data_IF_343741302251
#
_entry.id   IF_343741302251
#
_cell.length_a   1.000
_cell.length_b   1.000
_cell.length_c   1.000
_cell.angle_alpha   90.00
_cell.angle_beta   90.00
_cell.angle_gamma   90.00
#
_symmetry.space_group_name_H-M   'P 1'
#
loop_
_entity.id
_entity.type
_entity.pdbx_description
1 polymer ?
#
# COMPACT_ATOMS: atom_id res chain seq x y z
N UNK A 1 25.03 -6.36 0.06
CA UNK A 1 24.65 -7.54 -0.55
C UNK A 1 23.93 -8.86 0.21
N UNK A 2 22.89 -8.98 0.23
CA UNK A 2 21.91 -9.83 0.99
C UNK A 2 22.26 -11.07 0.98
N UNK A 3 22.31 -11.37 2.22
CA UNK A 3 22.42 -12.92 3.02
C UNK A 3 21.86 -13.17 3.91
N UNK A 4 21.41 -14.76 4.19
CA UNK A 4 21.21 -15.37 5.34
C UNK A 4 21.59 -15.57 6.47
N UNK A 5 21.59 -15.75 7.54
CA UNK A 5 21.88 -16.38 8.68
C UNK A 5 22.70 -17.69 8.49
N UNK A 6 21.90 -18.55 7.97
CA UNK A 6 22.11 -19.67 7.43
C UNK A 6 23.28 -19.56 6.35
N UNK A 7 24.31 -20.06 6.86
CA UNK A 7 25.15 -20.51 5.59
C UNK A 7 25.06 -21.55 4.44
N UNK A 8 23.66 -22.25 4.45
CA UNK A 8 23.23 -22.92 3.22
C UNK A 8 22.26 -22.26 3.03
N UNK A 9 21.63 -21.42 2.85
CA UNK A 9 20.58 -20.47 2.27
C UNK A 9 20.99 -19.52 1.41
N UNK A 10 21.09 -19.58 0.15
CA UNK A 10 21.68 -18.63 -0.77
C UNK A 10 20.36 -18.41 -1.41
N UNK A 11 19.00 -18.54 -1.84
CA UNK A 11 18.11 -18.04 -2.68
C UNK A 11 17.98 -16.70 -2.65
N UNK A 12 18.10 -15.77 -1.38
CA UNK A 12 17.61 -14.65 -1.24
C UNK A 12 19.32 -14.08 -2.36
N UNK A 13 20.65 -14.35 -1.81
CA UNK A 13 21.20 -13.58 -2.41
C UNK A 13 21.61 -14.24 -3.92
N UNK A 14 20.95 -14.89 -4.68
CA UNK A 14 20.95 -15.32 -6.21
C UNK A 14 19.52 -14.05 -6.27
N UNK A 15 18.48 -13.96 -5.53
CA UNK A 15 17.21 -13.38 -6.51
C UNK A 15 17.50 -12.19 -6.39
N UNK A 16 18.64 -11.23 -5.56
CA UNK A 16 19.00 -10.16 -5.44
C UNK A 16 20.00 -9.56 -6.88
N UNK A 17 21.05 -10.94 -6.72
CA UNK A 17 21.81 -11.11 -8.36
C UNK A 17 20.90 -10.63 -9.50
N UNK A 18 19.60 -11.62 -9.48
CA UNK A 18 19.14 -11.71 -10.84
C UNK A 18 17.85 -10.60 -11.33
N UNK A 19 17.91 -9.73 -10.17
CA UNK A 19 17.55 -8.53 -10.13
C UNK A 19 18.15 -7.27 -10.19
N UNK A 20 19.46 -7.34 -9.82
CA UNK A 20 20.72 -6.49 -10.14
C UNK A 20 21.00 -6.55 -11.52
N UNK A 21 20.88 -8.26 -12.06
CA UNK A 21 21.35 -8.18 -13.58
C UNK A 21 20.17 -7.41 -14.03
N UNK A 22 18.73 -7.46 -14.21
CA UNK A 22 17.54 -7.04 -14.75
C UNK A 22 17.65 -5.50 -14.58
N UNK A 23 18.05 -4.66 -13.75
CA UNK A 23 18.34 -3.73 -13.50
C UNK A 23 19.49 -3.15 -14.46
N UNK A 24 20.28 -3.78 -14.66
CA UNK A 24 21.81 -3.94 -15.17
C UNK A 24 22.66 -3.84 -14.02
N UNK A 25 23.35 -3.59 -12.86
CA UNK A 25 23.98 -3.55 -12.12
C UNK A 25 23.73 -4.02 -10.35
N UNK A 26 23.96 -3.90 -9.35
CA UNK A 26 23.81 -4.11 -7.86
C UNK A 26 23.56 -2.19 -7.83
N UNK A 27 24.66 -1.25 -8.49
CA UNK A 27 24.32 0.47 -7.99
C UNK A 27 23.33 0.26 -8.70
N UNK A 28 22.50 0.15 -9.30
CA UNK A 28 21.54 0.90 -10.01
C UNK A 28 20.01 0.35 -8.95
N UNK A 29 20.78 -0.73 -8.39
CA UNK A 29 19.49 -0.85 -7.18
C UNK A 29 19.28 0.07 -5.79
N UNK A 30 20.56 0.67 -5.41
CA UNK A 30 20.74 1.84 -4.56
C UNK A 30 19.29 2.98 -4.38
N UNK A 31 18.80 3.49 -3.53
CA UNK A 31 17.52 3.97 -4.16
C UNK A 31 15.96 3.68 -4.69
N UNK A 32 15.95 2.41 -5.01
CA UNK A 32 14.73 1.94 -5.07
C UNK A 32 13.78 2.04 -3.69
N UNK A 33 12.63 2.09 -4.24
CA UNK A 33 11.69 2.03 -2.68
C UNK A 33 11.37 0.52 -2.57
N UNK A 34 10.74 0.04 -1.79
CA UNK A 34 10.13 -1.24 -1.23
C UNK A 34 9.04 -1.36 -2.40
N UNK A 35 8.22 -0.65 -2.43
CA UNK A 35 7.11 -0.98 -3.00
C UNK A 35 7.13 -0.79 -4.65
N UNK A 36 8.66 -0.38 -5.06
CA UNK A 36 9.05 -0.57 -6.62
C UNK A 36 9.24 -2.16 -6.43
N UNK A 37 9.43 -2.82 -5.37
CA UNK A 37 10.37 -4.60 -5.45
C UNK A 37 9.01 -4.84 -5.06
N UNK A 38 8.18 -4.40 -4.59
CA UNK A 38 7.05 -5.21 -4.47
C UNK A 38 6.52 -5.22 -5.31
N UNK A 39 5.77 -4.50 -6.06
CA UNK A 39 5.03 -4.51 -7.34
C UNK A 39 6.13 -5.67 -8.85
N UNK A 40 7.42 -5.29 -8.75
CA UNK A 40 8.29 -6.09 -9.55
C UNK A 40 8.55 -7.81 -9.49
N UNK A 41 7.79 -7.92 -7.16
CA UNK A 41 8.22 -9.40 -7.13
C UNK A 41 6.59 -10.17 -7.24
N UNK A 42 5.75 -9.22 -7.19
CA UNK A 42 4.49 -9.67 -6.77
C UNK A 42 3.55 -9.72 -7.95
N UNK A 43 3.84 -8.28 -9.08
CA UNK A 43 3.11 -8.05 -10.01
C UNK A 43 1.98 -7.58 -9.91
N UNK A 44 1.93 -7.17 -8.33
CA UNK A 44 0.58 -6.66 -7.65
C UNK A 44 0.82 -4.91 -7.75
N UNK A 45 -0.22 -4.03 -7.46
CA UNK A 45 -0.42 -2.17 -7.30
C UNK A 45 -0.21 -2.40 -5.96
N UNK A 46 0.85 -1.23 -5.69
CA UNK A 46 1.30 -0.47 -4.68
C UNK A 46 0.72 0.77 -4.26
N UNK A 47 0.15 1.34 -3.34
CA UNK A 47 -0.69 2.28 -2.33
C UNK A 47 0.28 2.84 -1.62
N UNK A 48 0.59 3.92 -1.13
CA UNK A 48 1.58 4.52 -0.14
C UNK A 48 0.65 5.52 0.50
N UNK A 49 1.04 5.73 1.92
CA UNK A 49 0.19 7.03 2.84
C UNK A 49 1.17 7.30 3.51
N UNK A 50 1.45 8.32 3.37
CA UNK A 50 2.33 9.18 4.91
C UNK A 50 1.36 9.42 6.04
N UNK A 51 1.89 8.66 7.18
CA UNK A 51 0.81 8.70 8.56
C UNK A 51 0.83 9.88 9.16
N UNK A 52 1.68 10.98 9.04
CA UNK A 52 1.95 12.02 9.60
C UNK A 52 1.53 13.45 9.03
N UNK A 53 1.23 13.49 7.87
CA UNK A 53 -0.02 14.55 7.32
C UNK A 53 -1.27 14.73 7.14
N UNK A 54 -1.88 16.02 6.96
CA UNK A 54 -3.28 16.03 6.60
C UNK A 54 -3.80 14.91 5.58
N UNK A 55 -2.61 14.75 4.31
CA UNK A 55 -3.03 14.27 3.38
C UNK A 55 -3.92 12.14 3.60
N UNK A 56 -3.74 12.03 5.45
CA UNK A 56 -3.53 10.81 5.55
C UNK A 56 -5.15 10.38 5.66
N UNK A 57 -5.68 9.49 5.07
CA UNK A 57 -7.33 9.12 4.96
C UNK A 57 -7.41 8.65 6.24
N UNK A 58 -8.80 9.38 7.01
CA UNK A 58 -9.31 9.43 8.35
C UNK A 58 -9.60 7.87 8.94
N UNK A 59 -10.19 7.18 7.46
CA UNK A 59 -10.40 5.71 7.72
C UNK A 59 -9.28 4.86 7.15
N UNK A 60 -7.75 5.37 7.78
CA UNK A 60 -6.91 4.55 7.69
C UNK A 60 -6.82 3.12 7.77
N UNK A 61 -7.43 2.78 8.92
CA UNK A 61 -7.57 1.43 9.92
C UNK A 61 -8.47 0.98 8.80
N UNK A 62 -9.21 1.23 8.48
CA UNK A 62 -10.49 0.27 8.15
C UNK A 62 -10.09 0.16 6.36
N UNK A 63 -8.80 1.10 5.68
CA UNK A 63 -8.44 1.03 4.76
C UNK A 63 -7.68 -0.57 4.82
N UNK A 64 -6.64 -0.74 6.00
CA UNK A 64 -5.92 -1.56 6.20
C UNK A 64 -6.56 -3.16 6.43
N UNK A 65 -7.34 -2.97 7.21
CA UNK A 65 -7.96 -4.22 7.73
C UNK A 65 -8.79 -4.56 6.18
N UNK A 66 -9.58 -3.81 5.31
CA UNK A 66 -10.16 -4.21 4.01
C UNK A 66 -8.83 -4.97 3.34
N UNK A 67 -7.43 -4.50 3.42
CA UNK A 67 -6.34 -4.61 2.48
C UNK A 67 -5.49 -6.14 3.66
N UNK A 68 -5.40 -6.15 4.43
CA UNK A 68 -5.41 -7.63 5.46
C UNK A 68 -6.18 -8.34 5.23
N UNK A 69 -7.58 -8.36 4.80
CA UNK A 69 -8.39 -9.57 4.84
C UNK A 69 -8.43 -10.06 3.15
N UNK A 70 -8.10 -9.46 2.48
CA UNK A 70 -7.75 -9.39 1.11
C UNK A 70 -6.16 -9.89 0.59
N UNK A 71 -5.38 -10.01 1.56
CA UNK A 71 -3.57 -10.90 1.95
C UNK A 71 -3.02 -9.96 1.25
N UNK A 72 -3.15 -8.56 1.34
CA UNK A 72 -2.45 -7.80 0.24
C UNK A 72 -1.24 -7.85 1.53
N UNK A 73 -0.06 -7.41 1.19
CA UNK A 73 0.97 -7.11 1.50
C UNK A 73 1.17 -5.88 2.21
N UNK A 74 1.50 -5.31 2.81
CA UNK A 74 2.07 -4.00 4.07
C UNK A 74 2.98 -3.88 4.86
N UNK A 75 4.15 -2.94 4.11
CA UNK A 75 5.03 -2.54 4.92
C UNK A 75 4.83 -1.01 5.83
N UNK A 76 6.09 -1.15 6.39
CA UNK A 76 5.98 0.53 7.41
C UNK A 76 7.27 0.84 7.72
N UNK A 77 7.41 2.31 7.53
CA UNK A 77 8.68 2.38 7.83
C UNK A 77 8.90 3.76 9.30
N UNK A 78 9.47 4.39 9.42
CA UNK A 78 10.02 5.32 10.45
C UNK A 78 10.86 6.48 9.88
N UNK A 79 10.62 7.46 8.67
CA UNK A 79 11.70 8.39 8.13
C UNK A 79 12.54 8.73 9.40
N UNK A 80 13.70 8.83 8.66
CA UNK A 80 14.87 9.57 9.14
C UNK A 80 15.28 11.23 8.40
N UNK A 81 15.21 12.37 9.28
CA UNK A 81 15.58 13.09 8.67
C UNK A 81 17.30 13.47 8.37
N UNK A 82 18.30 12.44 9.17
CA UNK A 82 19.35 12.89 8.70
C UNK A 82 19.76 11.42 8.38
N UNK A 83 20.58 11.07 7.12
CA UNK A 83 21.33 9.53 7.50
C UNK A 83 22.07 8.67 8.41
N UNK A 84 22.67 9.74 9.42
CA UNK A 84 23.31 9.40 10.59
C UNK A 84 22.31 9.06 11.32
N UNK A 85 21.10 9.01 11.25
CA UNK A 85 19.66 8.70 12.54
C UNK A 85 19.52 7.09 11.71
N UNK A 86 19.68 6.65 10.64
CA UNK A 86 19.73 5.25 9.68
C UNK A 86 19.94 4.56 10.88
N UNK A 87 18.95 3.29 10.66
CA UNK A 87 18.96 2.34 11.62
C UNK A 87 19.37 2.51 13.14
N UNK A 88 18.46 3.94 13.65
CA UNK A 88 19.27 4.40 15.05
C UNK A 88 17.67 3.59 15.66
N UNK A 89 17.83 3.08 17.22
CA UNK A 89 17.52 2.36 18.09
C UNK A 89 16.45 3.22 19.00
N UNK A 90 15.15 3.73 18.85
CA UNK A 90 14.29 4.48 19.74
C UNK A 90 14.16 4.41 20.42
N UNK A 91 13.69 5.26 22.04
CA UNK A 91 13.99 4.58 23.70
C UNK A 91 12.21 3.84 23.97
N UNK A 92 11.80 3.92 22.68
CA UNK A 92 10.55 2.62 22.70
C UNK A 92 10.81 1.22 21.96
N UNK A 93 12.19 0.86 21.62
CA UNK A 93 12.10 0.14 20.69
C UNK A 93 12.34 -0.04 19.39
N UNK A 94 12.01 1.09 18.92
CA UNK A 94 11.74 0.93 17.10
C UNK A 94 12.20 1.38 16.81
N UNK A 95 13.27 0.96 15.55
CA UNK A 95 14.23 1.47 14.80
C UNK A 95 13.92 2.22 13.68
N UNK A 96 14.73 3.72 13.51
CA UNK A 96 14.37 5.13 12.60
C UNK A 96 14.65 4.33 11.13
N UNK A 97 14.46 4.93 9.69
CA UNK A 97 15.19 4.17 8.91
C UNK A 97 14.92 2.84 8.44
N UNK A 98 13.98 2.24 9.06
CA UNK A 98 13.71 0.92 9.29
C UNK A 98 12.66 0.58 8.67
N UNK A 99 12.82 -1.09 7.63
CA UNK A 99 11.65 -1.95 6.89
C UNK A 99 11.05 -2.47 8.25
N UNK A 100 9.52 -2.30 8.44
CA UNK A 100 8.60 -3.49 9.20
C UNK A 100 7.57 -3.83 8.28
N UNK A 101 7.44 -5.24 8.80
CA UNK A 101 5.91 -5.45 8.02
C UNK A 101 4.85 -5.75 8.84
N UNK A 102 3.58 -5.24 8.73
CA UNK A 102 2.28 -5.22 8.59
C UNK A 102 1.79 -6.95 8.77
N UNK A 103 1.62 -7.18 9.84
CA UNK A 103 1.13 -8.91 9.79
C UNK A 103 0.03 -9.14 10.09
N UNK A 104 -0.48 -8.57 10.58
CA UNK A 104 -2.25 -8.84 11.13
C UNK A 104 -2.52 -7.39 11.55
N UNK A 105 -3.60 -7.36 11.11
CA UNK A 105 -4.88 -5.90 11.32
C UNK A 105 -6.35 -5.97 11.85
N UNK A 106 -6.28 -5.93 12.85
CA UNK A 106 -7.85 -6.81 14.02
C UNK A 106 -8.87 -5.64 14.79
N UNK A 107 -9.23 -5.84 14.92
CA UNK A 107 -10.17 -5.25 15.96
C UNK A 107 -10.37 -6.46 17.05
N UNK A 108 -9.36 -6.34 18.49
CA UNK A 108 -9.31 -6.83 19.56
C UNK A 108 -10.65 -7.01 20.60
N UNK A 109 -11.46 -7.87 20.98
CA UNK A 109 -12.36 -7.32 21.92
C UNK A 109 -11.64 -7.64 23.20
N UNK A 110 -12.45 -6.75 24.14
CA UNK A 110 -11.90 -6.18 25.44
C UNK A 110 -13.06 -6.64 26.46
N UNK A 111 -13.32 -7.64 27.49
CA UNK A 111 -14.24 -7.52 27.96
C UNK A 111 -14.00 -7.79 29.41
N UNK A 112 -13.72 -6.13 29.64
CA UNK A 112 -13.11 -6.10 31.06
C UNK A 112 -13.79 -5.25 32.05
N UNK A 113 -14.12 -5.12 32.94
CA UNK A 113 -15.25 -4.08 34.47
C UNK A 113 -15.06 -2.60 34.33
N UNK A 114 -13.99 -2.29 33.72
CA UNK A 114 -13.65 -0.88 33.32
C UNK A 114 -13.69 -0.61 31.90
N UNK A 115 -13.11 -1.44 30.63
CA UNK A 115 -12.86 -1.23 29.35
C UNK A 115 -13.78 -2.17 28.95
N UNK A 116 -15.01 -1.92 27.91
CA UNK A 116 -15.53 -2.96 26.88
C UNK A 116 -15.88 -2.07 25.61
N UNK A 117 -15.75 -3.04 24.66
CA UNK A 117 -15.51 -2.45 23.45
C UNK A 117 -14.64 -3.49 22.70
N UNK A 118 -14.22 -2.85 21.05
CA UNK A 118 -13.36 -3.16 20.08
C UNK A 118 -11.93 -2.59 20.10
N UNK A 119 -10.66 -2.70 20.50
CA UNK A 119 -9.97 -1.85 19.97
C UNK A 119 -9.06 -2.16 18.70
N UNK A 120 -8.65 -1.16 17.99
CA UNK A 120 -7.87 -1.49 16.62
C UNK A 120 -6.77 -1.58 17.58
N UNK A 121 -5.88 -2.80 16.93
CA UNK A 121 -4.39 -3.15 17.50
C UNK A 121 -4.22 -3.71 15.62
N UNK A 122 -2.35 -3.09 15.78
CA UNK A 122 -1.55 -3.32 14.49
C UNK A 122 -0.65 -4.53 15.21
N UNK A 123 -0.27 -5.79 14.20
CA UNK A 123 0.64 -6.66 14.55
C UNK A 123 1.91 -6.34 13.60
N UNK A 124 3.17 -5.97 14.01
CA UNK A 124 3.91 -5.82 13.31
C UNK A 124 5.00 -6.63 13.42
N UNK A 125 6.45 -6.82 12.63
CA UNK A 125 7.38 -7.70 12.67
C UNK A 125 8.75 -7.02 12.14
N UNK A 126 9.24 -7.16 12.89
CA UNK A 126 10.81 -6.42 12.71
C UNK A 126 11.87 -7.41 11.64
N UNK A 127 11.98 -7.60 10.72
CA UNK A 127 12.64 -8.91 9.52
C UNK A 127 13.87 -9.10 10.21
N UNK A 128 14.50 -7.97 10.98
CA UNK A 128 15.48 -8.88 11.95
C UNK A 128 16.09 -9.73 12.74
N UNK A 129 14.44 -9.82 13.32
CA UNK A 129 14.21 -11.03 14.20
C UNK A 129 15.10 -11.28 15.33
N UNK A 130 15.13 -9.51 15.91
CA UNK A 130 16.04 -9.13 17.40
C UNK A 130 15.43 -8.82 18.38
N UNK A 131 15.70 -8.64 19.32
CA UNK A 131 15.26 -8.05 20.44
C UNK A 131 14.93 -6.61 20.34
N UNK A 132 15.14 -6.28 19.32
CA UNK A 132 14.32 -4.93 19.18
C UNK A 132 13.31 -4.32 18.67
N UNK A 133 12.36 -4.86 20.01
CA UNK A 133 10.94 -4.82 19.66
C UNK A 133 10.25 -3.52 20.40
N UNK A 134 9.00 -3.53 20.08
CA UNK A 134 8.48 -2.04 20.39
C UNK A 134 7.95 -2.37 22.04
N UNK A 135 8.45 -1.75 22.90
CA UNK A 135 8.07 -2.01 25.14
C UNK A 135 7.04 -1.04 25.21
N UNK A 136 5.97 -0.87 24.63
CA UNK A 136 5.15 0.03 25.34
C UNK A 136 3.90 -0.86 25.10
N UNK A 137 2.77 0.00 25.27
CA UNK A 137 1.18 -0.98 25.51
C UNK A 137 0.99 -1.53 24.35
N UNK A 138 0.70 -3.14 25.00
CA UNK A 138 0.05 -4.10 23.67
C UNK A 138 1.45 -4.91 23.52
N UNK A 139 2.74 -4.63 24.22
CA UNK A 139 4.16 -5.41 23.84
C UNK A 139 4.01 -6.56 24.46
N UNK A 140 4.10 -7.35 24.40
CA UNK A 140 4.64 -9.08 24.65
C UNK A 140 4.52 -9.44 26.06
N UNK A 141 5.31 -8.37 26.82
CA UNK A 141 5.56 -8.11 28.29
C UNK A 141 4.42 -6.84 28.66
N UNK A 142 2.87 -6.39 28.18
CA UNK A 142 2.22 -5.61 28.63
C UNK A 142 1.10 -5.86 29.42
N UNK A 143 0.78 -5.42 30.22
CA UNK A 143 -0.27 -5.55 31.24
C UNK A 143 -1.30 -5.31 30.83
N UNK A 144 -1.90 -4.84 29.41
CA UNK A 144 -2.93 -4.73 28.95
C UNK A 144 -3.31 -5.79 28.27
N UNK A 145 -2.32 -6.98 27.96
CA UNK A 145 -3.40 -8.22 27.84
C UNK A 145 -4.51 -9.16 28.84
N UNK A 146 -4.12 -8.46 29.85
CA UNK A 146 -5.03 -9.07 31.16
C UNK A 146 -6.18 -8.53 30.90
N UNK A 147 -6.85 -7.88 30.00
CA UNK A 147 -8.19 -7.34 29.99
C UNK A 147 -9.14 -8.28 28.71
N UNK A 148 -7.78 -8.97 27.55
CA UNK A 148 -8.33 -9.87 26.38
C UNK A 148 -8.78 -11.24 27.25
N UNK A 149 -9.76 -12.17 27.01
CA UNK A 149 -9.82 -13.32 27.29
C UNK A 149 -8.87 -13.68 26.62
N UNK A 150 -9.07 -15.40 27.40
CA UNK A 150 -7.76 -16.49 26.42
C UNK A 150 -8.30 -16.73 25.13
N UNK A 151 -9.40 -17.20 24.88
CA UNK A 151 -9.76 -17.17 23.47
C UNK A 151 -9.93 -16.32 22.31
N UNK A 152 -9.87 -15.05 23.24
CA UNK A 152 -9.59 -13.64 22.11
C UNK A 152 -7.88 -13.56 21.61
N UNK A 153 -7.14 -14.39 23.42
CA UNK A 153 -5.49 -14.22 22.44
C UNK A 153 -5.72 -15.23 21.05
N UNK A 154 -6.13 -16.66 21.69
CA UNK A 154 -5.96 -17.26 20.68
C UNK A 154 -6.65 -17.58 19.40
N UNK A 155 -7.59 -16.53 19.43
CA UNK A 155 -8.48 -15.95 17.61
C UNK A 155 -7.75 -14.98 17.28
N UNK A 156 -6.93 -14.01 18.31
CA UNK A 156 -5.56 -12.92 16.88
C UNK A 156 -4.66 -14.11 16.90
N UNK A 157 -4.33 -15.34 16.95
CA UNK A 157 -2.99 -15.70 16.91
C UNK A 157 -1.69 -14.92 17.77
N UNK A 158 -2.00 -14.52 19.34
CA UNK A 158 -1.03 -13.99 20.36
C UNK A 158 -0.03 -15.26 20.24
N UNK A 159 0.78 -15.15 19.66
CA UNK A 159 2.38 -15.61 20.36
C UNK A 159 3.56 -14.49 20.83
N UNK A 160 4.07 -15.19 21.79
CA UNK A 160 5.09 -14.59 22.82
C UNK A 160 6.23 -14.99 22.17
N UNK A 161 7.00 -15.09 21.10
CA UNK A 161 8.08 -15.86 20.59
C UNK A 161 8.91 -14.84 20.20
N UNK A 162 10.50 -14.77 20.40
CA UNK A 162 11.33 -13.69 20.15
C UNK A 162 11.37 -13.80 18.60
N UNK A 163 10.42 -13.52 17.84
CA UNK A 163 10.46 -13.71 16.22
C UNK A 163 10.83 -12.41 16.08
N UNK A 164 10.37 -11.15 17.30
CA UNK A 164 10.20 -9.54 15.71
C UNK A 164 9.36 -8.93 16.08
N UNK A 165 8.23 -9.56 16.17
CA UNK A 165 6.50 -9.82 15.85
C UNK A 165 6.39 -9.45 17.37
N UNK A 166 5.55 -7.82 17.38
CA UNK A 166 4.79 -7.28 18.27
C UNK A 166 3.88 -6.70 18.27
N UNK A 167 2.69 -6.54 18.92
CA UNK A 167 1.42 -5.69 18.85
C UNK A 167 1.36 -4.07 19.26
N UNK A 168 0.67 -3.59 18.74
CA UNK A 168 0.26 -2.20 19.30
C UNK A 168 -0.90 -1.18 19.10
N UNK A 169 -1.73 -0.52 19.35
CA UNK A 169 -2.70 0.31 19.26
C UNK A 169 -2.55 1.15 18.11
N UNK A 170 -3.55 0.85 17.29
CA UNK A 170 -3.53 1.71 16.02
C UNK A 170 -3.34 3.35 16.16
N UNK A 171 -3.37 4.00 17.28
CA UNK A 171 -3.01 5.39 17.55
C UNK A 171 -1.39 5.45 18.06
N UNK A 172 -1.21 4.65 18.47
CA UNK A 172 0.43 4.19 18.90
C UNK A 172 0.89 4.16 17.40
N UNK A 173 0.58 3.06 16.86
CA UNK A 173 1.34 3.41 15.00
C UNK A 173 0.93 4.18 14.81
N UNK A 174 -0.27 5.31 14.49
CA UNK A 174 -0.03 6.77 13.63
C UNK A 174 1.15 7.76 14.63
N UNK A 175 1.34 7.39 15.90
CA UNK A 175 2.00 8.23 16.87
C UNK A 175 3.75 7.92 16.56
N UNK A 176 3.75 7.05 16.15
CA UNK A 176 5.44 6.00 16.03
C UNK A 176 5.91 6.02 14.68
N UNK A 177 4.81 5.76 13.42
CA UNK A 177 5.21 5.56 12.10
C UNK A 177 4.77 6.38 10.87
N UNK A 178 5.65 6.78 10.28
CA UNK A 178 5.38 7.72 8.98
C UNK A 178 4.92 7.22 7.78
N UNK A 179 4.80 6.38 7.39
CA UNK A 179 4.95 5.71 5.92
C UNK A 179 4.45 4.81 6.26
N UNK A 180 3.30 3.93 5.33
CA UNK A 180 2.97 2.43 5.08
C UNK A 180 2.72 2.69 3.17
N UNK A 181 2.71 1.19 3.01
CA UNK A 181 3.10 0.54 1.65
C UNK A 181 1.85 -0.79 1.65
N UNK A 182 0.98 -0.50 1.03
CA UNK A 182 -0.15 -1.12 0.96
C UNK A 182 0.08 -2.43 -0.81
N UNK A 183 0.79 -3.21 -0.88
CA UNK A 183 0.77 -3.82 -1.85
C UNK A 183 -0.92 -4.89 -2.27
N UNK A 184 -1.41 -4.53 -2.86
CA UNK A 184 -2.16 -5.21 -3.31
C UNK A 184 -2.59 -6.27 -4.84
N UNK A 185 -2.87 -7.89 -4.02
CA UNK A 185 -2.19 -8.67 -5.18
C UNK A 185 -3.06 -9.07 -6.10
N UNK A 186 -2.80 -9.40 -7.02
CA UNK A 186 -3.68 -9.90 -8.22
C UNK A 186 -4.26 -11.24 -7.86
N UNK A 187 -5.37 -11.74 -8.18
CA UNK A 187 -6.01 -12.98 -8.24
C UNK A 187 -5.04 -14.50 -8.30
N UNK A 188 -3.88 -13.91 -9.08
CA UNK A 188 -2.52 -15.23 -9.65
C UNK A 188 -1.71 -15.14 -8.60
N UNK A 189 -1.92 -14.43 -7.75
CA UNK A 189 -0.69 -14.72 -6.57
C UNK A 189 -1.38 -15.50 -5.59
N UNK A 190 -2.58 -15.97 -5.45
CA UNK A 190 -3.49 -16.82 -4.49
C UNK A 190 -3.87 -18.20 -4.54
N UNK A 191 -3.40 -18.66 -5.55
CA UNK A 191 -4.80 -19.64 -6.36
C UNK A 191 -3.57 -21.25 -5.87
N UNK A 192 -2.78 -20.92 -4.88
CA UNK A 192 -2.20 -22.43 -4.41
C UNK A 192 -3.44 -22.70 -3.25
N UNK A 193 -3.89 -24.27 -3.57
CA UNK A 193 -5.38 -24.87 -3.22
C UNK A 193 -5.28 -25.04 -1.72
N UNK A 194 -4.59 -24.25 -1.09
CA UNK A 194 -4.27 -24.57 0.89
C UNK A 194 -5.27 -23.49 1.26
N UNK A 195 -4.92 -21.78 0.52
CA UNK A 195 -5.78 -20.93 0.71
C UNK A 195 -7.24 -20.76 0.72
N UNK A 196 -7.59 -22.22 0.12
CA UNK A 196 -9.02 -22.02 -0.64
C UNK A 196 -10.32 -21.85 0.55
N UNK A 197 -9.89 -21.30 1.79
CA UNK A 197 -10.91 -21.26 2.87
C UNK A 197 -11.50 -19.89 2.70
N UNK A 198 -11.25 -18.93 2.89
CA UNK A 198 -12.27 -17.65 3.37
C UNK A 198 -10.48 -16.52 3.05
N UNK A 199 -10.53 -16.08 1.81
CA UNK A 199 -10.22 -14.62 1.21
C UNK A 199 -10.33 -13.62 -0.38
N UNK A 200 -11.27 -12.76 0.23
CA UNK A 200 -11.76 -11.96 -0.43
C UNK A 200 -10.67 -11.46 -1.38
N UNK A 201 -10.68 -11.59 -2.48
CA UNK A 201 -10.05 -11.42 -4.13
C UNK A 201 -10.16 -10.10 -4.63
N UNK A 202 -9.24 -9.31 -4.69
CA UNK A 202 -9.22 -8.12 -5.85
C UNK A 202 -9.38 -8.63 -7.01
N UNK A 203 -10.89 -7.85 -8.03
CA UNK A 203 -10.91 -8.08 -9.35
C UNK A 203 -9.88 -7.47 -10.08
N UNK A 204 -9.53 -7.52 -11.06
CA UNK A 204 -8.11 -6.88 -11.45
C UNK A 204 -9.03 -6.41 -13.21
N UNK A 205 -8.51 -5.45 -13.62
CA UNK A 205 -8.65 -5.02 -15.43
C UNK A 205 -7.36 -4.69 -15.70
N UNK A 206 -6.80 -4.93 -16.37
CA UNK A 206 -5.43 -3.95 -16.90
C UNK A 206 -6.00 -3.23 -18.51
N UNK A 207 -5.44 -2.16 -18.86
CA UNK A 207 -5.35 -1.66 -20.29
C UNK A 207 -4.02 -1.44 -20.91
N UNK A 208 -3.91 -1.94 -21.83
CA UNK A 208 -2.35 -1.02 -22.53
C UNK A 208 -3.04 -0.03 -23.14
N UNK A 209 -2.41 0.89 -23.67
CA UNK A 209 -2.47 2.66 -24.17
C UNK A 209 -1.11 3.62 -24.53
N UNK A 210 -1.06 4.27 -25.26
CA UNK A 210 0.16 4.98 -25.54
C UNK A 210 -0.23 6.45 -26.21
N UNK A 211 0.44 7.47 -26.10
CA UNK A 211 0.46 8.51 -26.12
C UNK A 211 1.18 8.89 -27.29
N UNK A 212 0.17 9.37 -28.36
CA UNK A 212 1.40 9.35 -29.79
C UNK A 212 1.16 10.64 -30.06
N UNK A 213 2.11 11.73 -30.60
CA UNK A 213 2.03 12.77 -30.62
C UNK A 213 0.86 13.59 -32.32
N UNK A 214 0.43 14.54 -31.54
CA UNK A 214 -0.64 14.99 -32.79
C UNK A 214 -2.02 13.73 -32.93
N UNK A 215 -2.44 12.71 -32.03
CA UNK A 215 -3.03 11.64 -32.07
C UNK A 215 -3.95 11.97 -30.77
N UNK A 216 -2.75 11.28 -30.15
CA UNK A 216 -3.63 10.87 -28.85
C UNK A 216 -2.91 11.49 -27.14
N UNK A 217 -1.90 12.03 -27.41
CA UNK A 217 -0.68 12.94 -26.78
C UNK A 217 -2.15 14.36 -26.30
N UNK A 218 -2.94 14.41 -25.92
CA UNK A 218 -3.75 15.46 -25.72
C UNK A 218 -3.04 16.09 -24.81
N UNK A 219 -2.66 15.84 -23.43
CA UNK A 219 -2.07 16.71 -22.34
C UNK A 219 -3.11 16.25 -21.19
N UNK A 220 -2.80 17.84 -20.31
CA UNK A 220 -3.41 17.55 -18.70
C UNK A 220 -4.81 18.47 -19.47
N UNK A 221 -5.79 18.49 -18.54
CA UNK A 221 -6.77 19.48 -18.17
C UNK A 221 -6.62 20.58 -18.23
N UNK A 222 -5.52 21.48 -18.15
CA UNK A 222 -5.11 22.34 -18.66
C UNK A 222 -5.15 22.96 -20.38
N UNK A 223 -5.15 21.53 -20.95
CA UNK A 223 -4.99 22.41 -22.05
C UNK A 223 -6.42 21.72 -22.74
N UNK A 224 -7.77 21.86 -22.70
CA UNK A 224 -8.73 21.13 -23.00
C UNK A 224 -9.15 21.24 -24.62
N UNK A 225 -8.52 22.11 -25.22
CA UNK A 225 -9.05 21.71 -26.73
C UNK A 225 -8.16 20.49 -27.43
N UNK A 226 -7.48 20.02 -26.67
CA UNK A 226 -6.69 18.23 -26.60
C UNK A 226 -6.77 17.67 -26.00
N UNK A 227 -7.53 17.78 -24.90
CA UNK A 227 -7.54 16.68 -23.64
C UNK A 227 -8.45 15.67 -23.99
N UNK A 228 -9.10 15.77 -24.39
CA UNK A 228 -10.26 14.84 -25.10
C UNK A 228 -9.95 13.93 -26.12
N UNK A 229 -8.49 14.47 -26.63
CA UNK A 229 -7.98 13.06 -27.55
C UNK A 229 -7.53 12.43 -26.68
N UNK A 230 -6.97 12.23 -25.52
CA UNK A 230 -6.60 11.29 -24.65
C UNK A 230 -7.54 9.88 -24.84
N UNK A 231 -6.96 8.08 -24.37
CA UNK A 231 -7.58 7.45 -24.71
C UNK A 231 -8.68 7.65 -22.95
N UNK A 232 -9.63 7.24 -23.30
CA UNK A 232 -10.74 6.92 -21.97
C UNK A 232 -10.88 5.63 -21.89
N UNK A 233 -11.28 5.48 -20.45
CA UNK A 233 -11.75 3.71 -20.12
C UNK A 233 -12.81 3.77 -19.29
N UNK A 234 -14.06 3.08 -19.36
CA UNK A 234 -15.07 3.34 -18.78
C UNK A 234 -14.81 2.26 -17.66
N UNK A 235 -15.36 2.76 -16.36
CA UNK A 235 -15.55 1.46 -15.29
C UNK A 235 -17.04 1.78 -14.58
N UNK A 236 -17.58 0.21 -14.63
CA UNK A 236 -18.26 0.44 -13.97
C UNK A 236 -18.57 -0.36 -12.96
N UNK A 237 -19.01 0.24 -11.78
CA UNK A 237 -18.89 -0.42 -10.16
C UNK A 237 -19.93 -1.24 -9.90
N UNK A 238 -20.69 -2.32 -9.49
CA UNK A 238 -21.55 -2.98 -9.19
C UNK A 238 -22.17 -3.63 -7.99
N UNK A 239 -20.33 -4.42 -7.55
CA UNK A 239 -20.30 -4.77 -5.95
C UNK A 239 -20.00 -3.76 -4.94
N UNK A 240 -21.03 -3.97 -4.35
CA UNK A 240 -20.80 -2.87 -3.14
C UNK A 240 -19.99 -3.37 -1.88
N UNK A 241 -19.44 -2.70 -0.71
CA UNK A 241 -18.50 -3.16 0.34
C UNK A 241 -19.52 -3.77 1.30
N UNK A 242 -19.07 -4.71 2.37
CA UNK A 242 -19.76 -5.31 3.03
C UNK A 242 -20.62 -4.52 4.30
N UNK A 243 -19.52 -3.41 4.38
CA UNK A 243 -19.18 -2.32 5.62
C UNK A 243 -20.52 -1.34 5.00
N UNK A 244 -20.61 -0.78 3.84
CA UNK A 244 -21.07 0.43 3.10
C UNK A 244 -21.86 0.25 2.04
N UNK A 245 -22.69 0.92 1.83
CA UNK A 245 -23.09 1.24 0.17
C UNK A 245 -22.51 1.67 -0.91
N UNK A 246 -21.01 1.53 -0.87
CA UNK A 246 -20.24 2.03 -1.78
C UNK A 246 -19.10 1.08 -2.30
N UNK A 247 -18.92 1.41 -3.30
CA UNK A 247 -17.88 0.11 -4.27
C UNK A 247 -16.15 1.23 -3.89
N UNK A 248 -15.69 -0.06 -3.82
CA UNK A 248 -14.26 0.79 -3.32
C UNK A 248 -13.39 0.04 -4.51
N UNK A 249 -12.75 1.15 -5.36
CA UNK A 249 -11.71 0.67 -6.89
C UNK A 249 -10.46 1.53 -6.37
N UNK A 250 -9.30 0.75 -6.65
CA UNK A 250 -7.97 1.03 -6.89
C UNK A 250 -8.05 1.25 -8.51
N UNK A 251 -6.83 2.43 -9.02
CA UNK A 251 -6.98 2.81 -10.31
C UNK A 251 -5.13 3.25 -10.36
N UNK A 252 -4.43 2.37 -11.21
CA UNK A 252 -3.37 3.22 -11.44
C UNK A 252 -2.39 2.93 -12.57
N UNK A 253 -1.76 4.07 -12.94
CA UNK A 253 -1.48 4.70 -13.96
C UNK A 253 0.27 4.56 -14.42
N UNK A 254 0.68 3.34 -15.37
CA UNK A 254 2.42 2.98 -14.80
C UNK A 254 2.76 3.73 -16.58
N UNK A 255 3.95 4.16 -16.54
CA UNK A 255 4.64 4.50 -17.86
C UNK A 255 5.61 3.11 -18.23
N UNK A 256 5.11 2.69 -19.73
CA UNK A 256 6.52 1.44 -19.69
C UNK A 256 7.83 2.22 -19.62
N UNK A 257 8.96 1.52 -19.75
CA UNK A 257 10.14 1.75 -19.91
C UNK A 257 11.29 2.76 -19.98
N UNK A 258 10.51 3.87 -18.86
CA UNK A 258 11.36 4.53 -18.49
C UNK A 258 12.47 4.32 -18.01
N UNK A 259 12.94 3.45 -16.96
CA UNK A 259 14.27 3.33 -16.02
C UNK A 259 15.27 2.86 -17.13
N UNK A 260 14.97 2.59 -18.23
CA UNK A 260 16.02 1.89 -19.55
C UNK A 260 16.48 3.44 -20.01
N UNK A 261 15.12 4.15 -20.42
CA UNK A 261 15.63 5.50 -20.93
C UNK A 261 16.35 6.67 -20.12
N UNK A 262 16.37 6.22 -18.75
CA UNK A 262 17.51 7.14 -17.90
C UNK A 262 18.83 7.02 -18.21
N UNK A 263 19.38 5.98 -18.73
CA UNK A 263 20.76 5.66 -19.50
C UNK A 263 20.93 6.69 -20.45
N UNK A 264 19.77 7.56 -21.13
CA UNK A 264 19.74 8.14 -22.32
C UNK A 264 19.41 9.99 -22.34
N UNK A 265 19.34 9.85 -20.56
CA UNK A 265 18.79 11.19 -20.32
C UNK A 265 17.65 11.68 -20.36
N UNK A 266 16.67 10.76 -20.79
CA UNK A 266 15.30 10.75 -20.29
C UNK A 266 14.68 10.51 -19.01
N UNK A 267 13.68 11.59 -18.41
CA UNK A 267 13.56 11.42 -16.80
C UNK A 267 11.83 10.70 -17.64
N UNK A 268 11.18 10.42 -15.92
CA UNK A 268 9.95 9.67 -16.18
C UNK A 268 9.04 11.36 -16.71
N UNK A 269 8.30 11.54 -17.60
CA UNK A 269 7.12 11.90 -17.69
C UNK A 269 5.50 11.93 -16.72
N UNK A 270 5.61 13.87 -16.51
CA UNK A 270 4.72 13.91 -15.55
C UNK A 270 3.23 13.12 -16.23
N UNK A 271 2.67 11.80 -15.00
CA UNK A 271 1.16 11.31 -15.68
C UNK A 271 0.57 11.69 -14.43
N UNK A 272 -0.79 11.46 -15.35
CA UNK A 272 -1.67 11.59 -13.67
C UNK A 272 -3.02 11.47 -14.89
N UNK A 273 -4.67 10.68 -14.30
CA UNK A 273 -5.44 10.71 -14.56
C UNK A 273 -6.58 11.34 -14.14
N UNK A 274 -7.73 11.54 -14.15
CA UNK A 274 -9.21 12.25 -14.16
C UNK A 274 -9.82 11.14 -14.33
N UNK A 275 -11.27 11.31 -13.05
CA UNK A 275 -12.55 10.33 -13.07
C UNK A 275 -13.44 11.34 -13.55
N UNK A 276 -14.79 10.49 -14.24
CA UNK A 276 -15.65 11.54 -14.14
C UNK A 276 -16.80 10.85 -14.33
N UNK A 277 -17.67 10.90 -13.56
CA UNK A 277 -18.94 10.78 -13.35
C UNK A 277 -19.74 10.72 -14.75
N UNK A 278 -20.46 9.41 -15.28
CA UNK A 278 -20.87 9.46 -16.69
C UNK A 278 -22.70 9.09 -16.10
N UNK A 279 -23.45 9.97 -17.11
CA UNK A 279 -24.63 9.29 -17.34
C UNK A 279 -24.65 8.11 -17.76
N UNK A 280 -25.29 7.07 -17.75
CA UNK A 280 -26.14 5.96 -17.90
C UNK A 280 -26.47 5.62 -19.89
N UNK A 281 -26.67 6.95 -20.20
CA UNK A 281 -27.18 7.51 -21.49
C UNK A 281 -25.75 8.11 -22.47
N UNK A 282 -24.61 8.18 -21.53
CA UNK A 282 -23.43 8.21 -22.60
C UNK A 282 -22.60 7.10 -23.10
N UNK A 283 -22.43 7.18 -24.35
CA UNK A 283 -22.46 5.91 -24.81
C UNK A 283 -20.63 6.49 -25.89
N UNK A 284 -19.80 6.18 -25.70
CA UNK A 284 -18.81 6.85 -26.92
C UNK A 284 -17.48 7.60 -25.86
N UNK A 285 -16.85 7.89 -26.77
CA UNK A 285 -16.33 8.92 -26.33
C UNK A 285 -16.19 10.10 -26.42
N UNK A 286 -15.79 10.47 -25.00
CA UNK A 286 -16.48 12.00 -24.64
C UNK A 286 -15.46 13.08 -24.91
N UNK A 287 -16.36 13.95 -25.89
CA UNK A 287 -15.82 15.19 -26.91
C UNK A 287 -15.95 16.47 -25.80
N UNK A 288 -15.48 17.41 -26.77
CA UNK A 288 -15.20 18.65 -26.19
C UNK A 288 -15.93 19.03 -25.77
N UNK A 289 -17.53 19.18 -25.98
CA UNK A 289 -18.19 19.43 -25.34
C UNK A 289 -18.87 19.22 -23.55
N UNK A 290 -18.45 17.94 -23.87
CA UNK A 290 -18.67 17.72 -22.21
C UNK A 290 -17.65 18.32 -21.36
N UNK A 291 -16.49 18.50 -21.49
CA UNK A 291 -15.54 18.98 -20.65
C UNK A 291 -15.58 20.30 -20.66
N UNK A 292 -16.22 20.89 -21.30
CA UNK A 292 -16.58 22.47 -21.64
C UNK A 292 -17.69 22.87 -20.86
N UNK A 293 -18.71 21.59 -20.63
CA UNK A 293 -20.10 22.29 -20.10
C UNK A 293 -19.47 21.98 -18.05
N UNK A 294 -19.20 20.84 -17.87
CA UNK A 294 -18.50 20.46 -16.50
C UNK A 294 -17.73 21.86 -15.75
N UNK A 295 -17.30 22.36 -16.77
CA UNK A 295 -15.98 23.99 -16.40
C UNK A 295 -17.17 24.84 -15.81
N UNK A 296 -18.00 24.86 -16.42
CA UNK A 296 -18.95 25.93 -16.47
C UNK A 296 -20.10 25.55 -15.06
N UNK A 297 -20.32 24.12 -15.08
CA UNK A 297 -21.10 23.95 -13.88
C UNK A 297 -20.19 24.03 -12.69
N UNK A 298 -18.99 23.82 -12.96
CA UNK A 298 -18.33 24.11 -11.18
C UNK A 298 -17.82 25.48 -10.64
N UNK A 299 -18.05 26.20 -12.03
CA UNK A 299 -17.88 27.89 -12.12
C UNK A 299 -18.78 28.65 -11.60
N UNK A 300 -20.18 27.76 -11.51
CA UNK A 300 -21.66 28.10 -10.89
C UNK A 300 -21.89 27.84 -9.62
N UNK A 301 -21.04 26.55 -8.95
CA UNK A 301 -21.06 26.19 -7.58
C UNK A 301 -20.29 26.87 -7.13
N UNK A 302 -19.38 27.45 -7.31
CA UNK A 302 -18.75 28.39 -6.58
C UNK A 302 -18.77 29.91 -6.28
N UNK A 303 -19.56 30.10 -7.27
CA UNK A 303 -20.31 31.93 -6.73
C UNK A 303 -21.83 31.77 -5.90
#
# INVERSE_FOLDING_TARGET
MMHSEDVNEFWGALLEKAYAKLHGSYESLKGGTTSEAMEDFTGGLTEHYEIQTDECPPNLFTIMLKAHQRSSFMGCSISVEDASQMEAVMHNGLIKGHAYSITSVKYVHVDHVRVQGKLPLVRIRNPWGNEAEWTGAWSDKSREWTIVSPEEKQRIGLTFDADGEFWMSFADFQKNFTNIEITNLTPDSLDDGEFVGFKKAWQVNYFEGQWIPGVSAGGCRNHLDTFYLNPQYMITLTDQDDDDELCTCVIALMQKNHRIKRKMGLDNLTIGFVIYEVNENSYGVLRLDYYSYLLIESLYHHL
#
